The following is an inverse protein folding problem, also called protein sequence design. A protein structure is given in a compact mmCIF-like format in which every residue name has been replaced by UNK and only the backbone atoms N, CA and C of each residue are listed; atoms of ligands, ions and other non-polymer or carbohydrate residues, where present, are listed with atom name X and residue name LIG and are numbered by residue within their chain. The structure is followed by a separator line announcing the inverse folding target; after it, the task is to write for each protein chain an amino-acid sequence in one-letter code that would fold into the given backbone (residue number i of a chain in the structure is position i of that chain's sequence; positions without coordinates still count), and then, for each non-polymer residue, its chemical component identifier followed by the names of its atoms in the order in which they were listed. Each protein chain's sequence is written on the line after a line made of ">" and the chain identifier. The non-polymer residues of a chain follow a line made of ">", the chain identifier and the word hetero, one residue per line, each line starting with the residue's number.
data_IF_819974234291
#
_entry.id   IF_819974234291
#
_cell.length_a   1.000
_cell.length_b   1.000
_cell.length_c   1.000
_cell.angle_alpha   90.00
_cell.angle_beta   90.00
_cell.angle_gamma   90.00
#
_symmetry.space_group_name_H-M   'P 1'
#
loop_
_entity.id
_entity.type
_entity.pdbx_description
1 polymer ?
#
# COMPACT_ATOMS: atom_id res chain seq x y z
N UNK A 1 -5.41 -0.46 -5.43
CA UNK A 1 -6.81 -0.51 -5.41
C UNK A 1 -6.95 -1.66 -4.21
N UNK A 2 -7.89 -1.84 -3.40
CA UNK A 2 -8.75 -2.47 -2.48
C UNK A 2 -9.94 -3.02 -3.12
N UNK A 3 -9.89 -4.57 -3.14
CA UNK A 3 -11.44 -5.05 -3.34
C UNK A 3 -12.22 -5.84 -2.06
N UNK A 4 -13.42 -5.11 -1.78
CA UNK A 4 -14.25 -5.16 -0.65
C UNK A 4 -15.46 -5.63 -1.01
N UNK A 5 -16.17 -5.96 -0.09
CA UNK A 5 -17.56 -6.14 -0.43
C UNK A 5 -18.22 -5.23 0.62
N UNK A 6 -20.04 -4.84 0.26
CA UNK A 6 -20.83 -3.80 1.34
C UNK A 6 -20.07 -3.41 2.35
N UNK A 7 -19.83 -4.70 3.70
CA UNK A 7 -19.34 -4.35 4.45
C UNK A 7 -17.75 -4.32 4.97
N UNK A 8 -17.79 -3.88 3.95
CA UNK A 8 -15.42 -3.39 3.90
C UNK A 8 -14.99 -4.60 3.94
N UNK A 9 -14.87 -5.92 3.74
CA UNK A 9 -13.99 -7.42 4.24
C UNK A 9 -13.67 -7.20 2.83
N UNK A 10 -12.48 -7.60 2.82
CA UNK A 10 -11.66 -7.85 1.58
C UNK A 10 -12.28 -9.21 0.85
N UNK A 11 -12.72 -9.07 -0.53
CA UNK A 11 -12.94 -9.82 -1.32
C UNK A 11 -11.42 -11.15 -1.97
N UNK A 12 -11.61 -12.29 -1.00
CA UNK A 12 -11.31 -12.62 -2.01
C UNK A 12 -9.53 -12.88 -1.19
N UNK A 13 -8.16 -13.94 -1.75
CA UNK A 13 -7.08 -14.22 -0.96
C UNK A 13 -6.21 -13.00 -1.29
N UNK A 14 -6.49 -12.41 -2.37
CA UNK A 14 -5.77 -11.41 -3.11
C UNK A 14 -6.46 -9.93 -3.36
N UNK A 15 -7.10 -9.73 -2.27
CA UNK A 15 -7.78 -8.02 -2.63
C UNK A 15 -6.91 -7.44 -3.46
N UNK A 16 -5.82 -6.73 -2.79
CA UNK A 16 -5.26 -5.55 -3.34
C UNK A 16 -4.67 -5.62 -4.57
N UNK A 17 -4.48 -4.69 -5.30
CA UNK A 17 -3.98 -4.97 -7.00
C UNK A 17 -3.38 -3.42 -6.91
N UNK A 18 -2.13 -3.85 -7.70
CA UNK A 18 -1.41 -2.21 -7.52
C UNK A 18 -1.89 -1.83 -9.01
N UNK A 19 -1.87 -0.48 -9.47
CA UNK A 19 -2.00 -0.03 -10.53
C UNK A 19 -1.44 1.56 -10.62
N UNK A 20 -1.70 2.20 -11.69
CA UNK A 20 -1.43 3.60 -11.86
C UNK A 20 -2.15 4.12 -11.21
N UNK A 21 -2.39 5.59 -11.01
CA UNK A 21 -3.60 6.47 -10.96
C UNK A 21 -3.31 7.97 -12.11
N UNK A 22 -4.35 7.66 -13.20
CA UNK A 22 -4.11 7.88 -14.47
C UNK A 22 -4.85 9.94 -14.17
N UNK A 23 -3.92 10.78 -13.48
CA UNK A 23 -4.57 11.64 -12.84
C UNK A 23 -4.64 12.95 -14.21
N UNK A 24 -4.20 12.60 -15.57
CA UNK A 24 -4.54 12.92 -16.63
C UNK A 24 -6.41 12.97 -17.19
N UNK A 25 -6.44 11.65 -16.36
CA UNK A 25 -7.85 10.91 -17.58
C UNK A 25 -8.94 11.40 -15.81
N UNK A 26 -8.54 11.47 -15.10
CA UNK A 26 -9.71 11.70 -14.01
C UNK A 26 -9.21 11.26 -12.20
N UNK A 27 -9.87 11.77 -11.46
CA UNK A 27 -9.38 11.38 -10.10
C UNK A 27 -9.30 9.61 -9.60
N UNK A 28 -10.18 8.97 -10.42
CA UNK A 28 -10.58 7.60 -9.95
C UNK A 28 -9.73 6.65 -11.33
N UNK A 29 -9.41 7.06 -12.40
CA UNK A 29 -8.53 6.36 -13.99
C UNK A 29 -7.68 6.19 -13.62
N UNK A 30 -7.06 4.53 -13.77
CA UNK A 30 -6.39 3.76 -13.06
C UNK A 30 -5.69 2.96 -14.66
N UNK A 31 -4.47 2.54 -14.40
CA UNK A 31 -3.67 1.64 -15.53
C UNK A 31 -3.45 0.44 -14.87
N UNK A 32 -3.25 -0.66 -15.75
CA UNK A 32 -2.24 -1.43 -14.91
C UNK A 32 -0.73 -1.24 -14.70
N UNK A 33 -0.30 -2.06 -14.08
CA UNK A 33 1.44 -2.01 -14.35
C UNK A 33 1.38 -2.89 -15.40
N UNK A 34 2.67 -2.37 -16.29
CA UNK A 34 3.39 -2.86 -17.51
C UNK A 34 4.14 -4.55 -16.32
N UNK A 35 4.69 -5.39 -17.50
CA UNK A 35 5.27 -6.68 -16.63
C UNK A 35 6.02 -6.03 -16.36
N UNK A 36 7.50 -5.39 -16.35
CA UNK A 36 9.21 -5.02 -16.35
C UNK A 36 8.15 -4.40 -15.13
N UNK A 37 6.91 -3.19 -15.01
CA UNK A 37 7.04 -2.64 -13.29
C UNK A 37 6.20 -4.07 -12.81
N UNK A 38 5.43 -4.61 -12.70
CA UNK A 38 5.18 -5.24 -12.42
C UNK A 38 6.24 -6.58 -11.64
N UNK A 39 7.27 -6.76 -12.30
CA UNK A 39 8.69 -7.25 -11.57
C UNK A 39 9.19 -6.41 -11.03
N UNK A 40 9.47 -5.23 -10.66
CA UNK A 40 10.35 -4.41 -10.31
C UNK A 40 9.98 -3.84 -8.82
N UNK A 41 8.60 -3.36 -8.90
CA UNK A 41 7.82 -2.45 -7.68
C UNK A 41 6.43 -3.09 -7.61
N UNK A 42 5.92 -4.25 -7.77
CA UNK A 42 4.77 -4.74 -7.85
C UNK A 42 4.79 -5.31 -6.59
N UNK A 43 3.25 -6.01 -6.40
CA UNK A 43 2.54 -7.14 -5.21
C UNK A 43 4.00 -8.12 -5.13
N UNK A 44 4.55 -8.46 -4.01
CA UNK A 44 5.53 -9.69 -4.49
C UNK A 44 4.64 -10.64 -3.39
N UNK A 45 3.73 -10.57 -2.36
CA UNK A 45 3.18 -11.28 -1.70
C UNK A 45 2.22 -10.46 -0.90
N UNK A 46 0.69 -11.27 -0.46
CA UNK A 46 -0.40 -10.61 0.01
C UNK A 46 -0.99 -11.97 0.86
N UNK A 47 -1.96 -11.64 2.02
CA UNK A 47 -2.91 -12.74 2.46
C UNK A 47 -3.47 -11.13 3.15
N UNK A 48 -5.08 -11.95 3.07
CA UNK A 48 -5.73 -11.70 4.48
C UNK A 48 -5.68 -12.17 5.80
N UNK A 49 -5.38 -11.39 6.61
CA UNK A 49 -5.36 -12.08 7.82
C UNK A 49 -6.78 -11.89 9.04
N UNK A 50 -7.70 -10.22 8.30
CA UNK A 50 -8.33 -10.52 9.35
C UNK A 50 -9.96 -10.20 7.89
N UNK A 51 -10.87 -11.05 7.96
CA UNK A 51 -11.91 -10.34 7.47
C UNK A 51 -13.64 -10.96 8.37
N UNK A 52 -13.93 -10.10 8.14
CA UNK A 52 -15.05 -9.71 9.07
C UNK A 52 -16.48 -8.65 8.56
N UNK A 53 -17.16 -8.02 9.30
CA UNK A 53 -18.36 -7.27 9.19
C UNK A 53 -18.01 -5.92 9.45
N UNK A 54 -17.23 -5.60 10.41
CA UNK A 54 -16.23 -4.54 10.57
C UNK A 54 -15.17 -3.91 9.48
N UNK A 55 -14.85 -4.89 8.87
CA UNK A 55 -13.95 -4.28 7.79
C UNK A 55 -12.55 -5.54 7.19
N UNK A 56 -11.66 -5.41 7.69
CA UNK A 56 -10.78 -6.21 7.92
C UNK A 56 -8.91 -6.09 7.29
N UNK A 57 -8.46 -6.60 7.49
CA UNK A 57 -6.80 -6.72 7.57
C UNK A 57 -6.49 -7.33 6.30
N UNK A 58 -5.07 -6.65 5.75
CA UNK A 58 -4.35 -7.35 4.85
C UNK A 58 -2.69 -7.24 5.03
N UNK A 59 -2.24 -8.44 5.31
CA UNK A 59 -0.71 -8.16 5.20
C UNK A 59 -0.29 -8.27 3.34
N UNK A 60 0.73 -7.40 3.37
CA UNK A 60 1.22 -7.74 1.98
C UNK A 60 2.48 -7.02 2.01
N UNK A 61 3.68 -7.54 0.90
CA UNK A 61 5.03 -6.89 0.98
C UNK A 61 5.38 -6.25 -0.95
N UNK A 62 5.98 -5.53 -0.83
CA UNK A 62 6.68 -5.19 -2.36
C UNK A 62 7.15 -5.69 -2.99
N UNK A 63 7.72 -6.12 -4.05
CA UNK A 63 8.79 -6.76 -4.87
C UNK A 63 10.21 -5.94 -4.64
N UNK A 64 9.97 -4.45 -4.24
CA UNK A 64 11.15 -3.63 -4.21
C UNK A 64 11.48 -3.32 -3.15
N UNK A 65 10.74 -4.05 -1.83
CA UNK A 65 10.79 -4.28 0.10
C UNK A 65 10.35 -5.96 -0.15
N UNK A 66 11.04 -6.30 -0.09
CA UNK A 66 10.52 -8.05 0.37
C UNK A 66 10.42 -8.24 1.40
N UNK A 67 11.44 -7.77 2.74
CA UNK A 67 11.36 -7.95 4.05
C UNK A 67 11.11 -6.84 4.59
N UNK A 68 10.20 -6.15 3.78
CA UNK A 68 9.00 -5.12 4.64
C UNK A 68 7.77 -5.34 4.29
N UNK A 69 7.37 -5.90 5.51
CA UNK A 69 5.52 -6.12 5.65
C UNK A 69 4.96 -4.75 5.94
N UNK A 70 3.74 -4.65 4.87
CA UNK A 70 2.70 -3.79 5.15
C UNK A 70 1.29 -4.14 5.71
N UNK A 71 0.90 -3.51 6.29
CA UNK A 71 -0.31 -3.83 7.06
C UNK A 71 -1.58 -2.81 6.21
N UNK A 72 -2.29 -3.73 5.49
CA UNK A 72 -3.62 -2.21 5.19
C UNK A 72 -4.73 -3.21 5.54
N UNK A 73 -5.42 -1.73 6.40
CA UNK A 73 -6.26 -2.00 7.19
C UNK A 73 -7.28 -1.01 6.19
N UNK A 74 -8.92 -1.83 6.43
CA UNK A 74 -9.79 -1.85 5.63
C UNK A 74 -11.08 -1.53 6.80
N UNK A 75 -11.57 -0.51 6.50
CA UNK A 75 -12.95 -0.07 7.51
C UNK A 75 -13.90 0.75 6.73
N UNK A 76 -14.80 0.86 7.30
CA UNK A 76 -16.29 1.92 7.13
C UNK A 76 -15.74 2.83 7.71
N UNK A 77 -15.78 4.36 7.33
CA UNK A 77 -15.38 5.39 7.98
C UNK A 77 -16.86 6.07 7.99
N UNK A 78 -16.62 7.54 8.92
CA UNK A 78 -17.77 8.17 9.96
C UNK A 78 -19.29 8.25 8.61
N UNK A 79 -18.82 8.11 7.58
CA UNK A 79 -19.45 8.78 6.39
C UNK A 79 -20.15 7.53 5.51
N UNK A 80 -19.91 6.18 6.24
CA UNK A 80 -20.87 4.98 5.31
C UNK A 80 -19.57 4.24 4.43
N UNK A 81 -18.49 5.07 4.16
CA UNK A 81 -17.53 4.81 2.84
C UNK A 81 -16.54 3.54 3.40
N UNK A 82 -16.08 2.66 2.58
CA UNK A 82 -14.79 1.69 2.91
C UNK A 82 -14.03 2.87 2.86
N UNK A 83 -12.95 2.87 3.88
CA UNK A 83 -11.46 3.67 3.39
C UNK A 83 -10.70 2.45 3.83
N UNK A 84 -9.15 2.49 3.37
CA UNK A 84 -8.39 1.19 3.19
C UNK A 84 -7.00 2.69 3.40
N UNK A 85 -6.60 2.10 4.51
CA UNK A 85 -5.21 2.83 4.80
C UNK A 85 -3.48 2.00 5.46
N UNK A 86 -2.77 1.97 4.65
CA UNK A 86 -1.77 1.34 4.85
C UNK A 86 -0.65 1.79 6.24
N UNK A 87 -0.15 0.60 6.77
CA UNK A 87 0.79 1.07 7.84
C UNK A 87 2.08 0.05 7.85
N UNK A 88 3.29 1.15 8.32
CA UNK A 88 4.20 -0.37 8.17
C UNK A 88 5.09 0.67 8.79
N UNK A 89 6.14 -0.10 9.71
CA UNK A 89 7.65 0.93 10.86
C UNK A 89 8.19 1.92 8.73
N UNK A 90 7.89 2.83 10.24
CA UNK A 90 9.08 4.11 9.11
C UNK A 90 9.89 4.54 10.00
N UNK A 91 11.44 4.60 9.38
CA UNK A 91 12.56 5.04 10.80
C UNK A 91 12.50 4.48 11.64
N UNK A 92 12.14 3.32 12.00
CA UNK A 92 11.94 2.46 14.01
C UNK A 92 10.38 2.74 14.01
N UNK A 93 9.86 3.28 13.14
CA UNK A 93 8.27 4.11 14.24
C UNK A 93 7.31 3.49 13.36
N UNK A 94 6.03 2.93 13.92
CA UNK A 94 4.97 2.60 13.63
C UNK A 94 4.15 3.73 13.05
N UNK A 95 3.89 3.39 11.49
CA UNK A 95 3.59 4.70 10.95
C UNK A 95 2.58 4.23 10.15
N UNK A 96 1.51 5.45 9.62
CA UNK A 96 0.46 4.85 8.50
C UNK A 96 1.22 6.13 7.31
N UNK A 97 1.64 4.81 6.29
CA UNK A 97 1.86 5.16 5.08
C UNK A 97 1.46 6.13 4.07
N UNK A 98 1.76 7.24 3.51
CA UNK A 98 1.11 8.13 2.12
C UNK A 98 1.89 7.55 1.14
N UNK A 99 2.94 8.05 1.46
CA UNK A 99 3.97 7.55 0.09
C UNK A 99 4.61 6.52 0.12
N UNK A 100 5.53 5.83 -1.00
CA UNK A 100 6.06 5.45 -1.40
C UNK A 100 6.80 5.95 -2.80
N UNK A 101 8.34 6.53 -2.40
CA UNK A 101 8.94 6.87 -3.96
C UNK A 101 9.74 5.90 -4.66
N UNK A 102 9.61 5.48 -5.39
CA UNK A 102 10.93 4.47 -5.96
C UNK A 102 11.85 5.77 -7.25
N UNK A 103 13.27 6.19 -6.72
CA UNK A 103 14.05 6.22 -7.13
C UNK A 103 14.72 5.68 -8.26
N UNK A 104 14.97 5.41 -9.74
CA UNK A 104 15.42 4.94 -10.11
C UNK A 104 16.62 4.69 -10.90
N UNK A 105 17.31 4.32 -11.16
CA UNK A 105 18.86 4.38 -12.17
C UNK A 105 19.53 3.53 -13.45
N UNK A 106 20.44 4.00 -14.01
CA UNK A 106 20.16 3.25 -15.15
C UNK A 106 19.93 1.81 -15.40
N UNK A 107 19.87 1.46 -14.20
CA UNK A 107 19.22 -0.01 -13.89
C UNK A 107 19.23 -0.90 -12.91
N UNK A 108 17.81 -0.95 -12.77
CA UNK A 108 16.75 -1.01 -11.39
C UNK A 108 16.25 0.39 -10.31
N UNK A 109 16.46 -0.42 -9.60
CA UNK A 109 16.22 0.91 -8.07
C UNK A 109 16.92 1.21 -7.98
N UNK A 110 17.74 2.85 -7.28
CA UNK A 110 18.41 3.17 -7.10
C UNK A 110 18.37 3.55 -5.35
N UNK A 111 17.36 3.69 -5.01
CA UNK A 111 16.68 4.16 -3.60
C UNK A 111 15.20 3.87 -3.35
N UNK A 112 14.70 4.07 -2.47
CA UNK A 112 13.28 4.06 -2.36
C UNK A 112 12.64 4.75 -1.02
N UNK A 113 12.52 5.70 -1.12
CA UNK A 113 11.78 6.42 0.21
C UNK A 113 10.57 6.31 1.00
N UNK A 114 10.39 5.33 1.51
CA UNK A 114 9.00 5.45 2.30
C UNK A 114 8.47 7.16 2.99
N UNK A 115 7.57 7.68 2.94
CA UNK A 115 6.48 8.97 3.85
C UNK A 115 5.45 8.25 4.42
N UNK A 116 5.37 8.61 5.84
CA UNK A 116 4.37 8.50 6.43
C UNK A 116 4.01 9.41 7.53
N UNK A 117 3.23 9.18 8.38
CA UNK A 117 2.10 10.12 9.84
C UNK A 117 2.59 8.77 10.45
N UNK A 118 3.87 9.40 11.59
CA UNK A 118 3.66 8.21 12.94
C UNK A 118 2.31 8.32 13.46
N UNK A 119 2.09 7.09 14.29
CA UNK A 119 0.69 6.61 14.27
C UNK A 119 0.79 7.25 15.82
N UNK A 120 2.02 7.43 16.78
CA UNK A 120 2.10 8.45 17.91
C UNK A 120 2.14 9.38 17.62
N UNK A 121 1.53 10.42 17.98
CA UNK A 121 1.69 12.32 17.78
C UNK A 121 1.56 12.80 16.40
N UNK A 122 1.03 11.97 15.39
CA UNK A 122 0.89 12.40 14.36
C UNK A 122 1.59 13.17 13.04
N UNK A 123 3.51 12.86 13.93
CA UNK A 123 4.64 13.77 13.24
C UNK A 123 4.54 13.20 11.96
N UNK A 124 5.23 14.28 10.72
CA UNK A 124 5.98 13.12 9.44
C UNK A 124 6.89 12.17 9.88
N UNK A 125 6.90 11.08 9.60
CA UNK A 125 8.10 10.58 8.99
C UNK A 125 8.75 9.98 7.97
N UNK A 126 10.17 9.80 7.68
CA UNK A 126 10.80 9.73 6.43
C UNK A 126 11.57 8.55 6.55
N UNK A 127 11.47 7.71 5.25
CA UNK A 127 12.93 6.51 5.48
C UNK A 127 13.67 6.44 4.41
N UNK A 128 14.79 6.34 3.54
CA UNK A 128 15.35 6.29 2.57
C UNK A 128 16.14 5.01 2.57
N UNK A 129 15.78 3.69 2.01
CA UNK A 129 16.24 2.75 1.54
C UNK A 129 16.71 2.08 0.40
N UNK A 130 17.89 1.74 0.66
CA UNK A 130 18.78 1.56 -0.71
C UNK A 130 18.97 0.18 -0.60
N UNK A 131 18.03 -0.66 -1.78
CA UNK A 131 17.94 -1.97 -2.15
C UNK A 131 19.57 -2.75 -2.73
#
# INVERSE_FOLDING_TARGET
>A
VVRVDETCAPVGNAPVRACWRDYERGKTATSPLLDHEQRAYGIARQRVVVRGPSGGEISMALRALPGRELTVRVRKDPAGACTALAYTEIAGEPARLYFVHVVLRTLGVGSIVLSGWATEGGRPVREVIRP
#
